data_IF_479869465027
#
_entry.id   IF_479869465027
#
_cell.length_a   1.000
_cell.length_b   1.000
_cell.length_c   1.000
_cell.angle_alpha   90.00
_cell.angle_beta   90.00
_cell.angle_gamma   90.00
#
_symmetry.space_group_name_H-M   'P 1'
#
loop_
_entity.id
_entity.type
_entity.pdbx_description
1 polymer ?
#
# COMPACT_ATOMS: atom_id res chain seq x y z
N UNK A 1 70.16 6.51 10.59
CA UNK A 1 70.04 7.59 10.63
C UNK A 1 69.23 8.34 12.19
N UNK A 2 69.91 9.45 12.98
CA UNK A 2 69.46 10.31 13.79
C UNK A 2 69.12 9.64 15.55
N UNK A 3 69.49 8.91 16.04
CA UNK A 3 70.35 10.13 17.32
C UNK A 3 69.11 11.30 17.84
N UNK A 4 69.47 10.93 19.14
CA UNK A 4 69.71 11.60 20.37
C UNK A 4 69.59 10.90 22.31
N UNK A 5 70.19 11.71 23.06
CA UNK A 5 71.05 11.46 23.79
C UNK A 5 70.56 11.53 25.03
N UNK A 6 71.30 10.75 26.45
CA UNK A 6 71.23 10.15 27.52
C UNK A 6 71.72 11.30 28.09
N UNK A 7 71.06 11.26 29.92
CA UNK A 7 71.50 12.12 30.77
C UNK A 7 70.83 13.47 31.20
N UNK A 8 70.89 13.40 32.40
CA UNK A 8 71.69 13.84 33.86
C UNK A 8 70.72 13.59 34.61
N UNK A 9 71.47 13.28 35.58
CA UNK A 9 71.11 12.44 37.21
C UNK A 9 71.92 13.20 38.02
N UNK A 10 72.27 13.64 39.36
CA UNK A 10 72.46 14.10 40.30
C UNK A 10 71.69 14.37 41.79
N UNK A 11 71.30 13.86 42.33
CA UNK A 11 71.95 13.61 43.77
C UNK A 11 72.30 14.89 44.74
N UNK A 12 71.51 14.80 45.65
CA UNK A 12 72.13 14.37 46.95
C UNK A 12 70.58 14.40 47.90
N UNK A 13 70.79 14.40 49.26
CA UNK A 13 69.40 13.91 49.87
C UNK A 13 69.65 14.13 51.00
N UNK A 14 68.44 13.46 51.59
CA UNK A 14 68.74 13.06 53.22
C UNK A 14 69.12 13.60 54.22
N UNK A 15 68.41 14.68 55.10
CA UNK A 15 68.71 14.23 56.66
C UNK A 15 67.50 15.19 57.49
N UNK A 16 66.83 14.82 57.82
CA UNK A 16 66.49 14.60 59.06
C UNK A 16 66.14 15.55 60.26
N UNK A 17 65.25 16.39 60.45
CA UNK A 17 65.09 14.91 62.00
C UNK A 17 63.51 15.78 62.64
N UNK A 18 63.14 14.88 63.27
CA UNK A 18 62.68 15.56 64.92
C UNK A 18 61.42 16.43 64.59
N UNK A 19 60.40 16.13 65.06
CA UNK A 19 59.34 15.81 65.83
C UNK A 19 58.66 17.27 66.37
N UNK A 20 57.61 17.66 66.18
CA UNK A 20 56.84 17.84 67.15
C UNK A 20 54.86 17.70 66.95
N UNK A 21 54.72 16.81 67.61
CA UNK A 21 53.04 17.03 68.18
C UNK A 21 52.71 18.50 68.20
N UNK A 22 51.86 19.54 67.89
CA UNK A 22 50.84 19.81 68.84
C UNK A 22 49.79 20.24 67.35
N UNK A 23 48.90 19.53 68.23
CA UNK A 23 46.94 20.28 68.19
C UNK A 23 46.82 21.12 67.50
N UNK A 24 46.02 21.08 66.24
CA UNK A 24 44.39 21.71 66.41
C UNK A 24 43.07 21.18 64.96
N UNK A 25 42.07 20.61 65.62
CA UNK A 25 41.14 20.75 64.85
C UNK A 25 40.90 21.80 63.21
N UNK A 26 40.27 21.17 62.64
CA UNK A 26 39.17 21.69 61.93
C UNK A 26 38.30 20.45 61.15
N UNK A 27 37.35 20.87 61.82
CA UNK A 27 36.22 19.69 61.12
C UNK A 27 35.65 20.76 60.13
N UNK A 28 35.46 19.80 59.01
CA UNK A 28 34.80 20.22 57.84
C UNK A 28 33.15 20.82 58.18
N UNK A 29 32.82 22.14 57.85
CA UNK A 29 31.37 22.68 57.85
C UNK A 29 30.95 22.29 56.69
N UNK A 30 29.75 20.89 56.79
CA UNK A 30 28.68 20.83 55.81
C UNK A 30 28.27 22.22 55.19
N UNK A 31 28.44 22.82 54.25
CA UNK A 31 27.18 23.69 53.41
C UNK A 31 27.18 23.05 52.18
N UNK A 32 25.73 23.04 52.03
CA UNK A 32 25.42 21.96 50.72
C UNK A 32 25.28 23.00 49.82
N UNK A 33 26.73 22.91 48.73
CA UNK A 33 26.53 23.79 47.16
C UNK A 33 25.04 23.81 47.29
N UNK A 34 24.83 25.29 46.70
CA UNK A 34 23.59 25.47 45.90
C UNK A 34 22.91 25.08 44.47
N UNK A 35 24.12 24.81 43.85
CA UNK A 35 23.91 23.70 42.73
C UNK A 35 23.61 22.36 43.31
N UNK A 36 24.17 21.71 44.20
CA UNK A 36 23.63 20.17 44.48
C UNK A 36 21.66 20.30 44.35
N UNK A 37 21.28 21.61 45.10
CA UNK A 37 20.25 22.06 45.25
C UNK A 37 19.53 22.20 44.40
N UNK A 38 20.07 22.81 43.53
CA UNK A 38 19.15 23.11 42.08
C UNK A 38 18.97 21.57 40.94
N UNK A 39 20.28 21.03 40.79
CA UNK A 39 20.34 19.76 40.37
C UNK A 39 19.24 18.49 40.87
N UNK A 40 19.40 18.48 41.98
CA UNK A 40 17.71 18.02 42.85
C UNK A 40 16.67 18.47 42.74
N UNK A 41 16.37 19.87 42.29
CA UNK A 41 15.23 20.41 42.09
C UNK A 41 14.70 20.02 40.54
N UNK A 42 15.75 20.38 39.59
CA UNK A 42 15.41 19.73 38.45
C UNK A 42 15.25 18.07 37.96
N UNK A 43 15.56 16.88 38.86
CA UNK A 43 15.98 15.90 38.72
C UNK A 43 14.43 15.25 39.27
N UNK A 44 13.54 16.20 40.47
CA UNK A 44 12.39 16.09 41.11
C UNK A 44 11.63 16.68 40.12
N UNK A 45 11.40 17.63 39.22
CA UNK A 45 10.77 18.46 38.30
C UNK A 45 10.29 17.01 37.39
N UNK A 46 11.69 16.74 36.74
CA UNK A 46 11.49 15.54 35.38
C UNK A 46 11.10 14.17 36.29
N UNK A 47 11.53 13.82 37.12
CA UNK A 47 10.29 12.98 37.72
C UNK A 47 8.70 12.80 38.26
N UNK A 48 8.74 14.06 38.36
CA UNK A 48 7.16 14.55 38.48
C UNK A 48 6.39 14.42 37.43
N UNK A 49 6.83 15.08 36.04
CA UNK A 49 6.13 14.81 34.49
C UNK A 49 6.19 14.11 34.78
N UNK A 50 7.19 12.66 34.15
CA UNK A 50 6.85 11.27 34.35
C UNK A 50 6.33 10.47 35.18
N UNK A 51 5.66 10.67 36.39
CA UNK A 51 4.65 9.70 37.42
C UNK A 51 3.58 10.85 36.86
N UNK A 52 2.93 12.09 36.46
CA UNK A 52 2.03 12.59 35.68
C UNK A 52 1.91 11.88 34.98
N UNK A 53 2.27 11.80 33.84
CA UNK A 53 2.12 10.94 32.79
C UNK A 53 1.77 9.59 32.64
N UNK A 54 2.41 8.72 33.55
CA UNK A 54 2.13 7.37 33.83
C UNK A 54 0.82 7.24 34.42
N UNK A 55 0.33 8.27 35.57
CA UNK A 55 -0.66 8.43 36.13
C UNK A 55 -1.91 8.70 35.55
N UNK A 56 -1.92 9.62 34.40
CA UNK A 56 -2.66 10.39 33.69
C UNK A 56 -3.06 9.78 31.99
N UNK A 57 -2.65 8.36 32.06
CA UNK A 57 -2.93 7.22 31.09
C UNK A 57 -4.16 6.94 30.71
N UNK A 58 -4.90 7.25 30.33
CA UNK A 58 -6.27 6.85 30.47
C UNK A 58 -5.93 5.35 30.24
N UNK A 59 -6.63 4.58 31.23
CA UNK A 59 -6.83 3.07 30.72
C UNK A 59 -7.47 2.53 29.65
N UNK A 60 -7.52 2.90 28.45
CA UNK A 60 -8.30 2.09 27.37
C UNK A 60 -9.10 0.97 27.97
N UNK A 61 -10.14 0.21 27.99
CA UNK A 61 -10.39 -1.25 28.33
C UNK A 61 -10.03 -1.89 26.48
N UNK A 62 -9.58 -3.07 26.29
CA UNK A 62 -10.03 -3.54 25.30
C UNK A 62 -11.24 -3.53 24.54
N UNK A 63 -11.09 -3.01 23.38
CA UNK A 63 -12.37 -2.60 23.15
C UNK A 63 -12.96 -4.00 22.75
N UNK A 64 -13.93 -4.73 23.25
CA UNK A 64 -14.77 -5.31 22.75
C UNK A 64 -16.02 -4.92 21.79
N UNK A 65 -15.71 -5.75 20.42
CA UNK A 65 -16.35 -4.95 19.24
C UNK A 65 -17.97 -5.64 19.80
N UNK A 66 -18.76 -5.39 20.52
CA UNK A 66 -19.93 -5.81 20.00
C UNK A 66 -20.45 -5.60 18.98
N UNK A 67 -20.99 -6.72 18.00
CA UNK A 67 -21.72 -6.87 16.80
C UNK A 67 -22.96 -6.41 17.04
N UNK A 68 -23.46 -5.34 17.43
CA UNK A 68 -24.99 -4.65 16.93
C UNK A 68 -25.02 -5.34 15.20
N UNK A 69 -25.92 -6.33 15.56
CA UNK A 69 -26.51 -6.54 14.64
C UNK A 69 -27.93 -4.93 14.65
N UNK A 70 -27.95 -4.35 13.77
CA UNK A 70 -29.33 -3.32 13.44
C UNK A 70 -30.13 -4.51 12.75
N UNK A 71 -31.32 -4.45 13.80
CA UNK A 71 -32.75 -4.84 13.19
C UNK A 71 -33.45 -4.37 11.75
N UNK A 72 -33.32 -5.13 10.77
CA UNK A 72 -33.52 -5.24 9.74
C UNK A 72 -34.91 -4.99 9.83
N UNK A 73 -35.73 -3.56 9.65
CA UNK A 73 -36.94 -3.32 9.30
C UNK A 73 -37.65 -4.21 7.60
N UNK A 74 -38.33 -4.79 8.02
CA UNK A 74 -39.20 -6.08 7.26
C UNK A 74 -40.42 -5.03 6.33
N UNK A 75 -39.78 -4.65 5.15
CA UNK A 75 -41.42 -4.28 4.47
C UNK A 75 -40.61 -4.75 3.16
N UNK A 76 -41.34 -5.95 2.75
CA UNK A 76 -42.01 -6.14 1.57
C UNK A 76 -42.91 -7.42 1.49
N UNK A 77 -43.77 -7.28 1.72
CA UNK A 77 -45.13 -8.57 1.23
C UNK A 77 -45.26 -8.86 0.30
N UNK A 78 -45.41 -10.00 -0.34
CA UNK A 78 -45.09 -10.98 -0.94
C UNK A 78 -46.93 -11.20 -1.38
N UNK A 79 -47.34 -10.36 -2.24
CA UNK A 79 -48.82 -10.27 -2.48
C UNK A 79 -48.48 -10.60 -3.82
N UNK A 80 -49.03 -11.96 -4.60
CA UNK A 80 -49.42 -12.62 -5.76
C UNK A 80 -50.48 -11.86 -6.55
N UNK A 81 -50.70 -11.27 -7.69
CA UNK A 81 -51.97 -10.56 -8.06
C UNK A 81 -51.41 -10.03 -9.44
N UNK A 82 -51.74 -10.51 -10.30
CA UNK A 82 -51.90 -10.49 -11.70
C UNK A 82 -51.04 -9.45 -12.63
N UNK A 83 -51.00 -9.95 -13.92
CA UNK A 83 -51.35 -10.01 -15.86
C UNK A 83 -51.03 -9.02 -15.76
N UNK A 84 -49.75 -8.64 -17.01
CA UNK A 84 -50.60 -8.29 -18.16
C UNK A 84 -48.81 -8.03 -19.28
N UNK A 85 -48.65 -9.11 -19.90
CA UNK A 85 -48.27 -8.80 -21.18
C UNK A 85 -48.87 -8.08 -22.40
N UNK A 86 -48.89 -6.79 -22.74
CA UNK A 86 -49.13 -5.85 -24.07
C UNK A 86 -48.32 -4.11 -24.12
N UNK A 87 -47.48 -4.95 -24.75
CA UNK A 87 -46.85 -2.88 -25.03
C UNK A 87 -45.87 -3.23 -25.93
N UNK A 88 -46.30 -3.64 -27.21
CA UNK A 88 -45.36 -3.39 -28.59
C UNK A 88 -44.66 -2.47 -28.53
N UNK A 89 -43.35 -2.50 -28.48
CA UNK A 89 -42.46 -1.49 -29.20
C UNK A 89 -41.71 -1.91 -30.18
N UNK A 90 -42.01 -1.67 -31.98
CA UNK A 90 -41.56 -1.87 -33.06
C UNK A 90 -40.16 -1.68 -32.92
N UNK A 91 -38.94 -2.28 -33.42
CA UNK A 91 -37.08 -2.14 -34.02
C UNK A 91 -38.08 -0.91 -34.82
N UNK A 92 -37.25 0.18 -35.20
CA UNK A 92 -37.00 0.91 -36.72
C UNK A 92 -35.91 -0.03 -37.51
N UNK A 93 -36.49 -0.04 -38.78
CA UNK A 93 -35.78 -0.65 -39.81
C UNK A 93 -35.00 0.39 -40.50
N UNK A 94 -33.90 -0.39 -41.04
CA UNK A 94 -33.11 -0.61 -42.34
C UNK A 94 -31.61 0.10 -41.68
N UNK A 95 -30.44 -0.53 -41.70
CA UNK A 95 -30.34 -0.52 -43.11
C UNK A 95 -29.20 -2.03 -42.91
N UNK A 96 -28.91 -2.87 -44.12
CA UNK A 96 -28.73 -4.14 -44.56
C UNK A 96 -27.23 -3.47 -45.31
N UNK A 97 -25.99 -3.02 -44.47
CA UNK A 97 -24.90 -3.00 -45.54
C UNK A 97 -23.93 -4.30 -44.72
N UNK A 98 -23.35 -4.53 -45.65
CA UNK A 98 -22.67 -5.82 -45.35
C UNK A 98 -22.01 -5.91 -44.20
N UNK A 99 -22.04 -6.84 -43.34
CA UNK A 99 -21.01 -7.21 -42.56
C UNK A 99 -20.94 -8.75 -42.38
N UNK A 100 -20.45 -9.32 -43.60
CA UNK A 100 -20.16 -10.71 -44.04
C UNK A 100 -18.51 -11.20 -44.48
N UNK A 101 -18.09 -10.50 -43.35
CA UNK A 101 -16.66 -11.16 -42.73
C UNK A 101 -15.80 -11.12 -41.98
N UNK A 102 -16.68 -10.59 -40.93
CA UNK A 102 -15.66 -10.46 -39.48
C UNK A 102 -15.84 -11.82 -38.81
N UNK A 103 -16.72 -12.81 -39.61
CA UNK A 103 -17.21 -13.94 -38.94
C UNK A 103 -16.39 -15.15 -38.32
N UNK A 104 -15.36 -15.64 -38.77
CA UNK A 104 -15.15 -16.70 -39.55
C UNK A 104 -13.37 -16.95 -38.61
N UNK A 105 -13.01 -16.11 -38.11
CA UNK A 105 -11.82 -15.81 -37.35
C UNK A 105 -11.70 -16.05 -35.94
N UNK A 106 -12.69 -15.65 -35.45
CA UNK A 106 -12.98 -16.08 -33.78
C UNK A 106 -12.78 -17.35 -33.01
N UNK A 107 -13.22 -18.34 -33.89
CA UNK A 107 -12.94 -19.66 -33.91
C UNK A 107 -11.55 -20.68 -33.71
N UNK A 108 -10.34 -19.46 -33.00
CA UNK A 108 -9.10 -20.08 -32.35
C UNK A 108 -8.55 -19.55 -31.53
N UNK A 109 -8.83 -18.54 -30.68
CA UNK A 109 -8.39 -17.92 -29.70
C UNK A 109 -8.03 -18.76 -28.70
N UNK A 110 -6.90 -19.29 -28.84
CA UNK A 110 -6.23 -20.11 -27.24
C UNK A 110 -6.44 -19.14 -26.51
N UNK A 111 -7.08 -19.54 -25.42
CA UNK A 111 -6.88 -18.70 -24.07
C UNK A 111 -5.55 -18.22 -23.82
N UNK A 112 -4.71 -17.32 -24.15
CA UNK A 112 -3.60 -16.49 -23.80
C UNK A 112 -3.11 -16.18 -22.66
N UNK A 113 -3.13 -17.13 -21.59
CA UNK A 113 -2.55 -16.84 -20.08
C UNK A 113 -1.15 -16.70 -19.98
N UNK A 114 -0.75 -15.71 -19.15
CA UNK A 114 1.20 -15.65 -19.29
C UNK A 114 1.42 -16.68 -18.26
N UNK A 115 2.46 -17.67 -18.22
CA UNK A 115 3.01 -19.15 -17.35
C UNK A 115 3.05 -17.97 -15.56
N UNK A 116 2.02 -19.22 -15.08
CA UNK A 116 2.45 -19.14 -14.07
C UNK A 116 3.25 -20.36 -13.34
N UNK A 117 4.46 -19.70 -12.48
CA UNK A 117 5.30 -20.84 -12.00
C UNK A 117 5.13 -21.05 -10.64
N UNK A 118 4.60 -22.10 -9.71
CA UNK A 118 5.09 -22.79 -8.65
C UNK A 118 6.60 -22.41 -7.86
N UNK A 119 7.11 -21.70 -7.33
CA UNK A 119 8.33 -21.32 -6.44
C UNK A 119 8.41 -22.90 -5.80
N UNK A 120 9.58 -23.24 -4.98
CA UNK A 120 9.85 -24.28 -4.28
C UNK A 120 9.31 -24.48 -2.94
N UNK A 121 9.08 -23.12 -2.29
CA UNK A 121 8.07 -23.27 -1.23
C UNK A 121 6.55 -23.60 -1.51
N UNK A 122 6.09 -23.39 -2.94
CA UNK A 122 5.02 -23.26 -3.21
C UNK A 122 3.79 -23.01 -3.59
N UNK A 123 4.64 -21.48 -3.38
CA UNK A 123 3.72 -19.90 -4.16
C UNK A 123 3.98 -20.15 -5.39
N UNK A 124 2.72 -19.70 -5.63
CA UNK A 124 2.04 -19.38 -7.12
C UNK A 124 2.86 -17.90 -7.49
N UNK A 125 3.63 -17.62 -8.82
CA UNK A 125 4.02 -16.46 -9.19
C UNK A 125 3.61 -16.35 -10.32
N UNK A 126 3.16 -15.14 -10.96
CA UNK A 126 2.54 -14.73 -11.95
C UNK A 126 3.93 -14.07 -13.00
N UNK A 127 3.61 -14.62 -14.04
CA UNK A 127 4.51 -14.18 -15.41
C UNK A 127 4.88 -12.76 -15.59
N UNK A 128 6.14 -12.39 -15.80
CA UNK A 128 5.93 -11.15 -15.69
C UNK A 128 5.62 -10.67 -17.05
N UNK A 129 5.53 -8.82 -16.33
CA UNK A 129 4.94 -7.88 -17.10
C UNK A 129 5.89 -6.05 -17.82
N UNK A 130 5.42 -6.08 -18.65
CA UNK A 130 4.30 -6.01 -19.63
C UNK A 130 4.45 -7.01 -20.64
N UNK A 131 3.40 -7.73 -21.31
CA UNK A 131 3.69 -8.48 -22.40
C UNK A 131 3.55 -7.33 -23.78
N UNK A 132 5.01 -7.51 -24.64
CA UNK A 132 4.76 -6.60 -25.56
C UNK A 132 3.60 -6.13 -26.39
N UNK A 133 3.39 -7.16 -26.65
CA UNK A 133 2.00 -7.80 -28.00
C UNK A 133 0.59 -6.27 -27.11
N UNK A 134 0.50 -6.55 -25.75
CA UNK A 134 -0.73 -5.70 -25.16
C UNK A 134 -0.21 -4.81 -25.23
N UNK A 135 0.79 -4.21 -25.39
CA UNK A 135 1.22 -2.36 -25.47
C UNK A 135 1.33 -1.44 -26.15
N UNK A 136 0.71 -0.38 -26.75
CA UNK A 136 1.04 0.75 -27.14
C UNK A 136 1.99 1.99 -26.41
N UNK A 137 2.83 2.22 -27.38
CA UNK A 137 3.18 3.56 -26.80
C UNK A 137 2.78 5.02 -27.43
N UNK A 138 2.34 5.46 -26.39
CA UNK A 138 1.35 7.05 -26.48
C UNK A 138 2.22 7.81 -25.82
N UNK A 139 1.88 9.42 -26.56
CA UNK A 139 2.44 10.35 -25.48
C UNK A 139 2.65 10.40 -23.99
N UNK A 140 1.56 9.99 -23.51
CA UNK A 140 1.67 9.88 -22.00
C UNK A 140 1.52 8.70 -21.22
N UNK A 141 2.39 7.55 -22.41
CA UNK A 141 3.13 6.82 -21.69
C UNK A 141 2.43 5.27 -22.29
N UNK A 142 3.03 4.07 -21.49
CA UNK A 142 2.53 2.89 -22.38
C UNK A 142 0.59 2.76 -22.10
N UNK A 143 -0.08 2.49 -22.91
CA UNK A 143 -1.61 2.00 -23.18
C UNK A 143 -1.57 0.33 -23.19
N UNK A 144 -2.15 0.34 -22.62
CA UNK A 144 -3.15 -1.73 -23.16
C UNK A 144 -3.88 -1.27 -24.38
N UNK A 145 -3.67 -2.08 -25.45
CA UNK A 145 -4.28 -2.26 -26.96
C UNK A 145 -4.21 -4.09 -26.98
N UNK A 146 -5.52 -4.30 -27.51
CA UNK A 146 -5.69 -5.95 -28.34
C UNK A 146 -4.62 -5.86 -28.89
N UNK A 147 -3.85 -7.20 -28.51
CA UNK A 147 -2.97 -7.81 -29.60
C UNK A 147 -3.43 -8.25 -30.39
N UNK A 148 -2.77 -8.39 -32.05
CA UNK A 148 -3.28 -9.10 -32.88
C UNK A 148 -3.57 -10.08 -33.28
N UNK A 149 -3.37 -11.05 -32.45
CA UNK A 149 -4.67 -12.03 -32.37
C UNK A 149 -5.44 -12.35 -31.67
N UNK A 150 -6.39 -10.89 -30.57
CA UNK A 150 -7.22 -10.82 -30.01
C UNK A 150 -7.18 -10.74 -28.95
N UNK A 151 -5.60 -11.06 -28.48
CA UNK A 151 -5.77 -11.74 -26.78
C UNK A 151 -5.41 -9.67 -26.12
N UNK A 152 -6.27 -9.86 -25.16
CA UNK A 152 -6.65 -9.11 -23.89
C UNK A 152 -5.58 -8.88 -22.80
N UNK A 153 -5.52 -7.85 -22.15
CA UNK A 153 -4.85 -7.84 -20.74
C UNK A 153 -5.45 -8.53 -19.70
N UNK A 154 -6.73 -8.51 -19.79
CA UNK A 154 -7.78 -9.05 -18.26
C UNK A 154 -7.39 -9.78 -18.45
N UNK A 155 -7.29 -10.55 -19.41
CA UNK A 155 -7.35 -12.50 -19.74
C UNK A 155 -5.79 -12.95 -19.61
N UNK A 156 -4.64 -12.29 -19.87
CA UNK A 156 -3.33 -12.36 -20.12
C UNK A 156 -3.12 -12.61 -18.87
N UNK A 157 -2.67 -10.99 -17.99
CA UNK A 157 -2.81 -11.14 -17.01
C UNK A 157 -3.05 -11.44 -15.91
N UNK A 158 -4.55 -12.31 -16.12
CA UNK A 158 -5.17 -13.35 -15.33
C UNK A 158 -4.75 -13.94 -14.15
N UNK A 159 -4.91 -14.53 -12.90
CA UNK A 159 -4.78 -15.10 -11.77
C UNK A 159 -5.23 -16.42 -12.41
N UNK A 160 -4.34 -17.56 -12.96
CA UNK A 160 -5.07 -18.75 -12.83
C UNK A 160 -6.06 -19.48 -12.25
N UNK A 161 -7.18 -20.15 -12.25
CA UNK A 161 -8.27 -21.04 -11.42
C UNK A 161 -8.49 -22.19 -12.22
N UNK A 162 -8.85 -23.06 -11.64
CA UNK A 162 -9.72 -24.00 -11.89
C UNK A 162 -11.11 -23.67 -12.10
N UNK A 163 -11.23 -23.62 -13.81
CA UNK A 163 -12.56 -23.16 -14.33
C UNK A 163 -13.72 -24.56 -14.31
N UNK A 164 -13.15 -25.36 -13.88
CA UNK A 164 -14.10 -26.87 -13.92
C UNK A 164 -14.58 -26.99 -12.82
N UNK A 165 -13.54 -27.00 -11.43
CA UNK A 165 -14.20 -26.95 -9.85
C UNK A 165 -15.53 -26.65 -9.89
N UNK A 166 -16.62 -27.23 -9.75
CA UNK A 166 -18.20 -26.86 -9.73
C UNK A 166 -18.77 -25.80 -8.50
N UNK A 167 -17.90 -25.73 -7.91
CA UNK A 167 -18.31 -24.99 -6.34
C UNK A 167 -18.36 -23.44 -6.53
N UNK A 168 -18.81 -23.18 -5.66
CA UNK A 168 -19.49 -21.31 -5.66
C UNK A 168 -17.80 -20.78 -6.09
N UNK A 169 -17.58 -19.80 -6.58
CA UNK A 169 -16.51 -18.67 -7.06
C UNK A 169 -16.29 -17.32 -6.06
N UNK A 170 -15.84 -17.05 -5.45
CA UNK A 170 -15.49 -15.98 -4.93
C UNK A 170 -14.40 -14.60 -5.03
N UNK A 171 -14.15 -13.66 -5.53
CA UNK A 171 -12.86 -13.06 -5.42
C UNK A 171 -12.94 -11.55 -4.40
N UNK A 172 -12.03 -11.63 -3.84
CA UNK A 172 -11.88 -10.58 -2.93
C UNK A 172 -10.69 -9.58 -3.34
N UNK A 173 -11.19 -8.56 -3.41
CA UNK A 173 -10.18 -7.49 -4.08
C UNK A 173 -9.51 -6.03 -3.01
N UNK A 174 -8.54 -6.04 -2.71
CA UNK A 174 -7.91 -5.05 -1.84
C UNK A 174 -7.53 -3.61 -2.10
N UNK A 175 -8.47 -2.55 -1.93
CA UNK A 175 -7.62 -1.45 -2.50
C UNK A 175 -6.92 -0.62 -1.76
N UNK A 176 -6.26 0.84 -2.45
CA UNK A 176 -5.84 1.34 -2.04
C UNK A 176 -4.82 1.40 -1.86
N UNK A 177 -3.67 0.12 -2.53
CA UNK A 177 -2.47 -0.27 -2.54
C UNK A 177 -1.80 0.95 -3.08
N UNK A 178 -0.58 0.92 -2.67
CA UNK A 178 0.64 2.42 -2.97
C UNK A 178 0.42 3.44 -2.04
N UNK A 179 -0.48 4.00 -1.61
CA UNK A 179 -0.28 4.74 -0.67
C UNK A 179 0.48 4.54 0.81
N UNK A 180 0.69 3.60 1.19
CA UNK A 180 0.92 2.94 2.10
C UNK A 180 2.43 2.22 1.97
N UNK A 181 3.59 2.30 2.03
CA UNK A 181 4.53 1.52 1.75
C UNK A 181 4.41 0.40 2.89
N UNK A 182 4.59 0.21 4.04
CA UNK A 182 4.45 0.02 4.87
C UNK A 182 3.46 -1.73 4.47
N UNK A 183 1.88 -0.58 4.73
CA UNK A 183 0.67 -1.40 4.31
C UNK A 183 1.20 -2.50 3.24
N UNK A 184 1.36 -1.73 1.85
CA UNK A 184 1.69 -2.43 0.85
C UNK A 184 2.67 -3.59 0.94
N UNK A 185 3.61 -3.32 1.75
CA UNK A 185 4.61 -4.25 1.57
C UNK A 185 4.02 -5.87 2.82
N UNK A 186 3.14 -5.43 3.90
CA UNK A 186 2.50 -6.44 4.69
C UNK A 186 1.48 -6.82 3.63
N UNK A 187 0.77 -6.38 2.61
CA UNK A 187 0.04 -6.94 1.92
C UNK A 187 0.43 -8.08 0.91
N UNK A 188 1.25 -7.77 0.34
CA UNK A 188 2.30 -8.60 -0.48
C UNK A 188 2.67 -9.63 0.27
N UNK A 189 2.88 -9.55 0.97
CA UNK A 189 3.89 -10.96 2.37
C UNK A 189 2.76 -11.73 2.75
N UNK A 190 1.75 -11.30 3.18
CA UNK A 190 0.75 -11.89 4.34
C UNK A 190 -0.42 -12.32 3.54
N UNK A 191 -0.94 -11.80 2.73
CA UNK A 191 -1.72 -12.22 1.62
C UNK A 191 -1.74 -13.32 1.14
N UNK A 192 -2.55 -14.52 0.89
CA UNK A 192 -2.80 -15.30 -0.03
C UNK A 192 -2.99 -15.28 -1.44
N UNK A 193 -1.82 -15.55 -2.39
CA UNK A 193 -1.67 -14.98 -3.98
C UNK A 193 -3.32 -15.03 -4.36
N UNK A 194 -4.12 -15.82 -3.91
CA UNK A 194 -5.93 -16.08 -4.71
C UNK A 194 -6.19 -14.27 -4.13
N UNK A 195 -5.67 -13.40 -3.84
CA UNK A 195 -6.79 -11.68 -3.20
C UNK A 195 -5.83 -11.02 -4.60
N UNK A 196 -6.38 -10.25 -5.17
CA UNK A 196 -6.25 -9.05 -6.34
C UNK A 196 -5.96 -7.93 -5.44
N UNK A 197 -4.90 -7.40 -5.87
CA UNK A 197 -4.53 -6.22 -5.25
C UNK A 197 -4.82 -4.74 -6.35
N UNK A 198 -5.42 -3.91 -5.67
CA UNK A 198 -6.11 -3.08 -6.93
C UNK A 198 -5.28 -1.31 -6.16
N UNK A 199 -4.55 -0.50 -7.16
CA UNK A 199 -3.23 0.19 -6.79
C UNK A 199 -3.95 1.50 -6.98
N UNK A 200 -3.49 2.71 -6.49
CA UNK A 200 -3.73 4.01 -6.80
C UNK A 200 -2.68 4.81 -7.84
N UNK A 201 -3.54 5.26 -8.74
CA UNK A 201 -2.69 6.03 -10.08
C UNK A 201 -1.52 6.74 -9.51
N UNK A 202 -1.87 7.39 -8.43
CA UNK A 202 -0.91 8.88 -7.97
C UNK A 202 0.50 8.06 -7.54
N UNK A 203 0.49 7.02 -7.11
CA UNK A 203 1.82 6.65 -6.54
C UNK A 203 3.46 6.50 -7.44
N UNK A 204 4.31 6.97 -6.35
CA UNK A 204 5.08 6.66 -7.18
C UNK A 204 5.82 5.37 -7.67
N UNK A 205 6.60 4.91 -8.82
CA UNK A 205 7.47 3.56 -8.84
C UNK A 205 6.25 2.65 -8.64
N UNK A 206 5.66 3.10 -9.53
CA UNK A 206 4.39 1.89 -9.31
C UNK A 206 4.32 0.74 -10.35
N UNK A 207 5.59 0.47 -11.45
CA UNK A 207 5.77 -0.82 -11.85
C UNK A 207 6.60 -2.00 -10.82
N UNK A 208 6.96 -1.00 -10.05
CA UNK A 208 8.13 -2.09 -9.01
C UNK A 208 7.07 -2.51 -8.35
N UNK A 209 5.78 -2.03 -7.64
CA UNK A 209 5.19 -3.07 -6.75
C UNK A 209 3.98 -3.38 -7.65
N UNK A 210 3.79 -3.42 -8.70
CA UNK A 210 3.31 -4.38 -9.49
C UNK A 210 4.14 -5.78 -10.23
N UNK A 211 5.21 -5.22 -10.80
CA UNK A 211 6.13 -6.31 -10.29
C UNK A 211 6.63 -7.44 -9.37
N UNK A 212 6.10 -6.96 -8.06
CA UNK A 212 6.27 -7.75 -6.66
C UNK A 212 5.18 -8.19 -6.57
N UNK A 213 4.12 -7.50 -6.84
CA UNK A 213 2.47 -8.71 -6.88
C UNK A 213 2.41 -9.59 -7.26
N UNK A 214 3.18 -9.55 -8.94
CA UNK A 214 2.84 -10.18 -9.51
C UNK A 214 3.94 -11.49 -9.54
N UNK A 215 4.78 -11.21 -8.57
CA UNK A 215 6.03 -12.11 -8.57
C UNK A 215 5.48 -12.72 -6.89
N UNK A 216 5.09 -12.23 -6.05
CA UNK A 216 4.16 -12.89 -4.75
C UNK A 216 3.28 -13.92 -5.09
N UNK A 217 2.32 -13.48 -6.69
CA UNK A 217 1.49 -14.31 -7.39
C UNK A 217 -0.07 -13.56 -7.45
N UNK A 218 0.08 -12.24 -7.21
CA UNK A 218 -1.30 -11.52 -7.11
C UNK A 218 -1.78 -11.10 -8.06
N UNK A 219 -2.87 -10.99 -8.46
CA UNK A 219 -3.86 -10.11 -9.77
C UNK A 219 -3.83 -8.68 -9.33
N UNK A 220 -3.78 -7.92 -10.40
CA UNK A 220 -3.17 -6.44 -10.35
C UNK A 220 -4.55 -5.73 -10.90
N UNK A 221 -5.20 -4.79 -10.11
CA UNK A 221 -6.07 -3.48 -10.92
C UNK A 221 -5.30 -2.71 -10.85
N UNK A 222 -6.08 -1.37 -11.82
CA UNK A 222 -5.38 -0.26 -11.75
C UNK A 222 -6.83 0.15 -10.89
N UNK A 223 -6.99 1.32 -10.11
CA UNK A 223 -8.18 1.63 -9.53
C UNK A 223 -8.48 3.41 -10.22
N UNK A 224 -9.55 3.38 -10.93
CA UNK A 224 -9.81 4.76 -11.61
C UNK A 224 -10.58 5.49 -10.80
N UNK A 225 -9.98 7.02 -10.42
CA UNK A 225 -10.76 8.03 -10.02
C UNK A 225 -11.78 8.01 -10.35
N UNK A 226 -12.71 8.49 -9.62
CA UNK A 226 -13.95 8.76 -10.36
C UNK A 226 -14.83 9.96 -9.35
N UNK A 227 -16.03 10.65 -9.73
CA UNK A 227 -16.46 11.66 -8.80
C UNK A 227 -17.47 11.09 -7.49
N UNK A 228 -17.21 11.27 -6.45
CA UNK A 228 -17.89 11.20 -5.37
C UNK A 228 -19.09 11.78 -5.73
N UNK A 229 -20.53 11.34 -4.95
CA UNK A 229 -21.11 12.10 -4.30
C UNK A 229 -20.96 13.84 -3.86
N UNK A 230 -19.81 13.74 -2.97
CA UNK A 230 -19.56 14.92 -2.27
C UNK A 230 -18.40 15.79 -3.06
N UNK A 231 -18.28 15.56 -4.31
CA UNK A 231 -16.88 16.67 -5.36
C UNK A 231 -17.57 17.65 -4.78
N UNK A 232 -16.90 19.04 -4.67
CA UNK A 232 -15.45 18.90 -4.55
C UNK A 232 -14.81 18.65 -2.75
N UNK A 233 -15.82 18.67 -1.55
CA UNK A 233 -15.10 18.06 -0.72
C UNK A 233 -14.61 17.23 -0.20
N UNK A 234 -14.51 15.85 -1.12
CA UNK A 234 -13.68 15.02 -1.20
C UNK A 234 -12.55 14.83 -2.78
N UNK A 235 -12.09 15.35 -3.19
CA UNK A 235 -11.18 15.45 -4.20
C UNK A 235 -10.22 14.19 -4.54
N UNK A 236 -10.48 13.19 -5.51
CA UNK A 236 -10.02 12.09 -5.51
C UNK A 236 -8.70 11.79 -6.37
N UNK A 237 -8.42 13.53 -6.90
CA UNK A 237 -7.24 14.01 -7.10
C UNK A 237 -7.83 14.27 -8.93
N UNK A 238 -6.41 14.79 -9.19
CA UNK A 238 -6.22 15.80 -10.53
C UNK A 238 -6.68 15.26 -12.01
N UNK A 239 -6.65 13.84 -11.93
CA UNK A 239 -7.32 12.96 -13.07
C UNK A 239 -8.27 12.21 -12.64
N UNK A 240 -9.35 12.39 -11.58
CA UNK A 240 -10.45 12.20 -11.80
C UNK A 240 -11.34 12.31 -12.88
N UNK A 241 -12.35 11.09 -13.28
CA UNK A 241 -12.86 11.50 -13.92
C UNK A 241 -14.65 12.00 -13.64
N UNK A 242 -15.21 13.37 -14.14
CA UNK A 242 -16.25 13.90 -13.40
C UNK A 242 -17.21 14.22 -14.73
N UNK A 243 -18.64 14.03 -13.82
CA UNK A 243 -19.26 13.97 -14.98
C UNK A 243 -19.92 15.54 -15.70
N UNK A 244 -19.36 16.44 -15.13
CA UNK A 244 -19.67 18.15 -15.79
C UNK A 244 -18.27 18.08 -16.90
N UNK A 245 -17.27 17.14 -16.98
CA UNK A 245 -16.58 17.17 -18.10
C UNK A 245 -16.60 16.40 -19.28
N UNK A 246 -16.08 17.27 -20.61
CA UNK A 246 -16.43 16.62 -21.57
C UNK A 246 -16.02 15.04 -22.25
N UNK A 247 -16.26 14.59 -23.25
CA UNK A 247 -15.92 13.04 -23.24
C UNK A 247 -14.25 13.09 -23.28
N UNK A 248 -13.99 14.07 -24.51
CA UNK A 248 -12.59 14.10 -25.06
C UNK A 248 -11.65 14.75 -23.71
N UNK A 249 -12.12 14.89 -22.40
CA UNK A 249 -11.02 15.56 -21.34
C UNK A 249 -10.89 14.46 -20.87
N UNK A 250 -12.36 13.71 -20.45
CA UNK A 250 -12.96 12.46 -19.63
C UNK A 250 -11.52 11.13 -20.10
N UNK A 251 -11.51 11.35 -21.59
CA UNK A 251 -10.67 10.28 -22.52
C UNK A 251 -9.12 10.54 -22.22
N UNK A 252 -8.66 11.94 -22.36
CA UNK A 252 -7.41 12.65 -22.13
C UNK A 252 -7.43 12.08 -20.60
N UNK A 253 -7.91 11.94 -19.47
CA UNK A 253 -7.80 11.49 -18.24
C UNK A 253 -7.66 10.33 -18.06
N UNK A 254 -8.58 9.32 -18.60
CA UNK A 254 -8.61 8.05 -18.54
C UNK A 254 -7.30 7.55 -19.21
N UNK A 255 -6.71 7.86 -20.32
CA UNK A 255 -5.17 7.55 -20.74
C UNK A 255 -4.35 7.82 -19.98
N UNK A 256 -4.10 9.10 -19.38
CA UNK A 256 -2.96 8.96 -18.49
C UNK A 256 -3.29 8.16 -17.32
N UNK A 257 -4.34 7.94 -16.51
CA UNK A 257 -4.45 6.84 -15.45
C UNK A 257 -4.29 5.38 -16.03
N UNK A 258 -4.40 5.33 -17.64
CA UNK A 258 -3.72 3.89 -18.24
C UNK A 258 -2.77 3.28 -17.86
N UNK A 259 -1.66 4.75 -18.28
CA UNK A 259 -0.42 4.63 -18.61
C UNK A 259 0.41 4.80 -17.09
N UNK A 260 -0.03 4.58 -16.45
CA UNK A 260 0.40 4.88 -14.83
C UNK A 260 1.14 3.66 -14.69
N UNK A 261 1.10 2.45 -15.34
CA UNK A 261 1.87 0.92 -15.08
C UNK A 261 0.89 0.19 -16.16
N UNK A 262 1.63 -1.22 -16.10
CA UNK A 262 1.04 -2.19 -16.83
C UNK A 262 0.95 -3.31 -16.32
N UNK A 263 0.27 -4.35 -17.02
CA UNK A 263 0.24 -5.71 -16.18
C UNK A 263 -1.42 -5.61 -15.30
N UNK A 264 -2.00 -4.95 -15.27
CA UNK A 264 -3.27 -5.00 -14.64
C UNK A 264 -4.17 -5.71 -15.84
N UNK A 265 -5.37 -6.44 -14.98
CA UNK A 265 -6.50 -6.69 -15.64
C UNK A 265 -7.56 -6.11 -15.55
#
# INVERSE_FOLDING_TARGET
MAAFWKAFRSRNPAAETAQHELEAEEQPRGGTSPVLIATFIVLAALGGVIAWLALSAPSAPPAAVSLSLGETETILDLSEGQLSLDGALTPPATDKRDVSDAGQNRAQSSLRILPAMRTADGRLQLGPVPDPTLVQQSVVGPLPKIAEDGAQSWHVYAHPFDSSDPRPKVAIVIGGMGLSRATTSAALKDLPPAISLAYTPYVQRLQDWIDQSRAYGHEVLLELPMEPHDFPENDPGPYALLTELSVEENTSRLEWLLSRFTGYV
#
